data_IF_319904145903
#
_entry.id   IF_319904145903
#
_cell.length_a   1.000
_cell.length_b   1.000
_cell.length_c   1.000
_cell.angle_alpha   90.00
_cell.angle_beta   90.00
_cell.angle_gamma   90.00
#
_symmetry.space_group_name_H-M   'P 1'
#
loop_
_entity.id
_entity.type
_entity.pdbx_description
1 polymer ?
#
# COMPACT_ATOMS: atom_id res chain seq x y z
N UNK A 1 -25.60 1.11 29.86
CA UNK A 1 -23.83 1.09 29.89
C UNK A 1 -23.49 1.33 28.28
N UNK A 2 -22.39 1.84 28.16
CA UNK A 2 -21.52 1.70 26.91
C UNK A 2 -20.91 0.89 26.96
N UNK A 3 -20.98 0.07 26.01
CA UNK A 3 -20.32 -1.74 26.36
C UNK A 3 -19.48 -1.89 24.93
N UNK A 4 -18.64 -0.85 24.29
CA UNK A 4 -18.33 -1.07 23.07
C UNK A 4 -17.03 -0.10 23.95
N UNK A 5 -16.18 -0.20 23.65
CA UNK A 5 -14.18 0.16 23.86
C UNK A 5 -14.26 1.47 23.28
N UNK A 6 -13.63 2.09 23.80
CA UNK A 6 -13.40 3.40 23.26
C UNK A 6 -12.31 3.21 21.93
N UNK A 7 -11.35 2.55 21.49
CA UNK A 7 -10.57 1.92 20.56
C UNK A 7 -11.70 1.85 19.43
N UNK A 8 -12.49 0.76 19.94
CA UNK A 8 -13.67 0.83 18.52
C UNK A 8 -14.45 1.89 18.28
N UNK A 9 -14.78 2.58 19.24
CA UNK A 9 -15.76 3.82 18.38
C UNK A 9 -14.84 4.97 17.78
N UNK A 10 -13.61 5.39 18.23
CA UNK A 10 -12.53 6.44 17.66
C UNK A 10 -11.61 6.45 17.09
N UNK A 11 -11.81 4.64 15.98
CA UNK A 11 -11.29 4.47 14.90
C UNK A 11 -12.03 5.17 13.64
N UNK A 12 -11.04 6.10 13.24
CA UNK A 12 -11.72 6.56 12.00
C UNK A 12 -12.47 5.52 11.03
N UNK A 13 -13.37 5.89 9.93
CA UNK A 13 -13.86 5.27 9.37
C UNK A 13 -12.31 5.24 8.01
N UNK A 14 -12.17 4.33 6.81
CA UNK A 14 -11.64 4.45 6.10
C UNK A 14 -12.23 5.07 4.54
N UNK A 15 -12.30 6.07 4.51
CA UNK A 15 -13.11 7.11 3.47
C UNK A 15 -13.37 6.44 1.97
N UNK A 16 -12.19 5.96 1.83
CA UNK A 16 -12.08 5.22 0.20
C UNK A 16 -12.80 4.11 0.20
N UNK A 17 -13.56 3.07 1.23
CA UNK A 17 -14.58 2.03 1.73
C UNK A 17 -15.91 2.88 1.13
N UNK A 18 -16.39 4.10 1.92
CA UNK A 18 -17.33 4.74 2.35
C UNK A 18 -17.48 5.26 0.77
N UNK A 19 -16.81 6.06 -0.19
CA UNK A 19 -17.15 5.86 -1.23
C UNK A 19 -17.36 5.04 -2.62
N UNK A 20 -16.37 3.93 -2.13
CA UNK A 20 -16.87 2.41 -2.74
C UNK A 20 -18.60 1.86 -2.38
N UNK A 21 -18.70 1.75 -1.17
CA UNK A 21 -20.05 1.81 -0.85
C UNK A 21 -21.42 2.53 -1.20
N UNK A 22 -20.56 4.26 -1.26
CA UNK A 22 -21.86 4.77 -1.90
C UNK A 22 -21.72 4.51 -3.48
N UNK A 23 -20.72 4.31 -4.64
CA UNK A 23 -21.01 4.24 -6.00
C UNK A 23 -21.70 2.77 -6.12
N UNK A 24 -21.16 1.53 -5.24
CA UNK A 24 -22.55 0.23 -5.24
C UNK A 24 -23.66 0.73 -4.99
N UNK A 25 -23.76 1.34 -4.29
CA UNK A 25 -25.33 1.87 -3.70
C UNK A 25 -25.86 2.29 -5.05
N UNK A 26 -25.10 3.19 -5.98
CA UNK A 26 -25.60 3.64 -7.61
C UNK A 26 -25.51 2.78 -8.06
N UNK A 27 -24.84 1.96 -8.04
CA UNK A 27 -24.77 1.33 -9.25
C UNK A 27 -26.28 0.33 -9.18
N UNK A 28 -26.55 -0.26 -7.76
CA UNK A 28 -27.64 -1.01 -7.40
C UNK A 28 -29.12 -0.68 -8.15
N UNK A 29 -29.02 0.97 -8.29
CA UNK A 29 -30.17 1.82 -8.25
C UNK A 29 -29.82 1.74 -9.82
N UNK A 30 -29.32 1.46 -10.77
CA UNK A 30 -28.85 1.04 -12.26
C UNK A 30 -27.87 2.61 -12.85
N UNK A 31 -27.30 3.25 -12.20
CA UNK A 31 -26.55 4.19 -12.44
C UNK A 31 -24.72 3.26 -13.13
N UNK A 32 -24.03 3.89 -13.73
CA UNK A 32 -22.94 3.38 -14.44
C UNK A 32 -21.75 4.54 -14.10
N UNK A 33 -21.18 3.50 -12.76
CA UNK A 33 -20.39 4.15 -12.35
C UNK A 33 -18.45 3.92 -12.77
N UNK A 34 -17.48 4.76 -12.61
CA UNK A 34 -16.30 4.66 -13.49
C UNK A 34 -15.15 4.82 -11.90
N UNK A 35 -15.10 3.62 -11.40
CA UNK A 35 -14.50 3.29 -10.05
C UNK A 35 -12.83 3.79 -10.52
N UNK A 36 -12.24 4.60 -9.95
CA UNK A 36 -11.08 5.36 -10.16
C UNK A 36 -10.88 5.53 -8.91
N UNK A 37 -11.08 5.34 -7.30
CA UNK A 37 -11.38 5.62 -6.20
C UNK A 37 -10.26 3.89 -5.69
N UNK A 38 -10.69 3.02 -6.43
CA UNK A 38 -10.28 1.60 -6.00
C UNK A 38 -8.63 1.58 -6.08
N UNK A 39 -8.11 0.96 -5.35
CA UNK A 39 -6.36 0.55 -4.94
C UNK A 39 -6.64 -0.69 -4.61
N UNK A 40 -6.69 -1.47 -6.02
CA UNK A 40 -7.01 -2.55 -6.45
C UNK A 40 -6.28 -2.84 -7.68
N UNK A 41 -5.61 -4.09 -8.43
CA UNK A 41 -5.29 -4.54 -9.74
C UNK A 41 -6.36 -5.04 -10.19
N UNK A 42 -6.73 -4.22 -11.51
CA UNK A 42 -7.76 -4.81 -12.66
C UNK A 42 -7.57 -5.76 -13.66
N UNK A 43 -6.78 -6.70 -13.42
CA UNK A 43 -5.59 -7.79 -14.01
C UNK A 43 -6.79 -9.23 -12.92
N UNK A 44 -6.85 -9.94 -13.97
CA UNK A 44 -7.16 -11.25 -13.22
C UNK A 44 -6.04 -11.75 -12.63
N UNK A 45 -5.75 -12.61 -11.40
CA UNK A 45 -4.66 -13.30 -10.73
C UNK A 45 -4.00 -14.27 -11.90
N UNK A 46 -2.74 -14.36 -12.56
CA UNK A 46 -2.17 -15.25 -13.90
C UNK A 46 -2.02 -16.51 -13.36
N UNK A 47 -2.36 -17.28 -14.74
CA UNK A 47 -2.93 -18.42 -15.04
C UNK A 47 -1.76 -19.68 -14.19
N UNK A 48 -0.65 -18.96 -13.83
CA UNK A 48 0.51 -19.99 -13.33
C UNK A 48 0.04 -19.84 -11.86
N UNK A 49 -0.41 -18.97 -11.14
CA UNK A 49 -0.70 -18.90 -10.15
C UNK A 49 -2.12 -19.48 -9.11
N UNK A 50 -3.16 -19.43 -10.27
CA UNK A 50 -4.42 -20.17 -9.89
C UNK A 50 -4.21 -21.30 -10.49
N UNK A 51 -3.37 -21.79 -11.53
CA UNK A 51 -3.02 -22.97 -11.90
C UNK A 51 -2.33 -24.03 -10.66
N UNK A 52 -1.83 -23.23 -9.84
CA UNK A 52 -0.35 -23.48 -8.73
C UNK A 52 -1.26 -23.67 -7.55
N UNK A 53 -2.50 -22.83 -7.32
CA UNK A 53 -3.71 -22.68 -5.96
C UNK A 53 -4.34 -24.37 -6.27
N UNK A 54 -4.82 -24.37 -7.47
CA UNK A 54 -5.66 -25.62 -7.98
C UNK A 54 -5.07 -26.89 -7.25
N UNK A 55 -3.96 -26.92 -7.99
CA UNK A 55 -2.75 -28.42 -7.72
C UNK A 55 -2.64 -28.47 -6.23
N UNK A 56 -2.77 -27.49 -5.44
CA UNK A 56 -2.66 -27.23 -3.84
C UNK A 56 -3.66 -27.99 -3.39
N UNK A 57 -4.95 -27.38 -3.55
CA UNK A 57 -6.26 -27.81 -2.97
C UNK A 57 -6.74 -29.59 -3.59
N UNK A 58 -6.48 -30.19 -5.40
CA UNK A 58 -6.31 -31.24 -5.67
C UNK A 58 -5.11 -32.05 -4.39
N UNK A 59 -4.32 -31.96 -4.16
CA UNK A 59 -2.81 -32.46 -3.76
C UNK A 59 -3.49 -32.71 -2.09
N UNK A 60 -4.57 -31.95 -1.52
CA UNK A 60 -4.99 -32.32 0.22
C UNK A 60 -4.18 -31.00 0.87
N UNK A 61 -3.12 -29.84 0.14
CA UNK A 61 -2.27 -28.84 1.00
C UNK A 61 -3.71 -27.97 1.60
N UNK A 62 -4.57 -28.42 2.32
CA UNK A 62 -5.51 -27.76 2.92
C UNK A 62 -5.41 -27.79 4.44
N UNK A 63 -4.43 -28.72 5.76
CA UNK A 63 -3.93 -28.37 6.47
C UNK A 63 -3.41 -27.12 7.31
N UNK A 64 -3.19 -27.19 8.61
CA UNK A 64 -2.01 -25.96 9.53
C UNK A 64 -0.78 -26.52 8.94
N UNK A 65 -0.17 -25.18 8.41
CA UNK A 65 1.56 -24.89 7.99
C UNK A 65 2.28 -24.19 9.23
N UNK A 66 3.63 -24.76 8.76
CA UNK A 66 3.99 -24.00 9.96
C UNK A 66 3.74 -22.80 10.54
N UNK A 67 4.03 -21.61 11.94
CA UNK A 67 3.25 -20.86 11.88
C UNK A 67 4.29 -19.73 11.01
N UNK A 68 5.35 -20.15 11.09
CA UNK A 68 6.26 -19.12 9.52
C UNK A 68 6.28 -18.91 8.33
N UNK A 69 5.08 -20.50 7.94
CA UNK A 69 4.75 -20.52 6.80
C UNK A 69 5.71 -21.55 6.37
N UNK A 70 4.97 -22.11 5.03
CA UNK A 70 5.81 -23.05 4.28
C UNK A 70 7.41 -22.48 4.10
N UNK A 71 8.76 -23.72 4.08
CA UNK A 71 9.63 -23.40 4.24
C UNK A 71 10.17 -23.16 2.07
N UNK A 72 9.34 -23.57 1.71
CA UNK A 72 9.98 -23.30 0.22
C UNK A 72 9.48 -21.95 -0.16
N UNK A 73 8.31 -21.11 0.30
CA UNK A 73 8.13 -19.55 -0.15
C UNK A 73 8.95 -18.83 0.90
N UNK A 74 9.47 -19.12 2.00
CA UNK A 74 10.33 -18.29 2.83
C UNK A 74 11.52 -18.34 2.08
N UNK A 75 12.40 -19.21 1.35
CA UNK A 75 13.45 -19.32 0.82
C UNK A 75 13.60 -18.71 -0.85
N UNK A 76 12.05 -18.75 -1.14
CA UNK A 76 11.72 -18.22 -2.36
C UNK A 76 11.72 -16.87 -2.47
N UNK A 77 11.31 -16.14 -1.37
CA UNK A 77 10.78 -14.68 -0.63
C UNK A 77 12.43 -14.47 -0.66
N UNK A 78 13.34 -14.98 -0.06
CA UNK A 78 14.80 -14.65 0.30
C UNK A 78 15.59 -14.67 -0.82
N UNK A 79 15.34 -15.55 -1.74
CA UNK A 79 16.01 -15.78 -3.29
C UNK A 79 15.80 -14.56 -4.14
N UNK A 80 14.21 -13.86 -3.85
CA UNK A 80 13.98 -12.75 -4.54
C UNK A 80 14.57 -11.81 -4.15
N UNK A 81 14.76 -11.41 -2.76
CA UNK A 81 15.54 -10.30 -2.29
C UNK A 81 16.58 -10.07 -2.68
N UNK A 82 17.45 -11.29 -2.45
CA UNK A 82 19.06 -11.51 -3.04
C UNK A 82 19.35 -11.16 -4.41
N UNK A 83 18.01 -11.62 -5.12
CA UNK A 83 18.22 -11.13 -6.55
C UNK A 83 18.18 -10.02 -7.14
N UNK A 84 16.98 -9.51 -6.49
CA UNK A 84 16.59 -8.06 -6.88
C UNK A 84 17.47 -6.73 -6.10
N UNK A 85 17.66 -7.10 -5.12
CA UNK A 85 18.47 -5.88 -4.28
C UNK A 85 19.37 -6.36 -3.57
N UNK A 86 20.39 -7.57 -3.56
CA UNK A 86 21.52 -8.03 -2.86
C UNK A 86 21.43 -8.26 -1.39
N UNK A 87 20.17 -7.97 -0.84
CA UNK A 87 19.93 -8.05 0.59
C UNK A 87 20.04 -9.86 0.89
N UNK A 88 20.53 -10.20 1.38
CA UNK A 88 21.12 -11.49 2.22
C UNK A 88 20.31 -11.62 3.03
N UNK A 89 18.55 -12.08 3.50
CA UNK A 89 17.95 -12.80 4.40
C UNK A 89 17.51 -14.05 4.53
N UNK A 90 18.33 -13.85 5.48
CA UNK A 90 17.31 -15.30 6.12
C UNK A 90 15.98 -16.22 6.35
N UNK A 91 15.97 -17.11 5.72
CA UNK A 91 14.17 -17.83 5.44
C UNK A 91 13.50 -17.54 6.50
N UNK A 92 14.54 -17.76 7.82
CA UNK A 92 14.38 -17.86 9.60
C UNK A 92 14.13 -16.60 9.63
N UNK A 93 14.10 -15.40 9.14
CA UNK A 93 14.00 -13.51 9.62
C UNK A 93 12.08 -13.64 8.54
N UNK A 94 11.70 -14.21 7.88
CA UNK A 94 10.58 -14.30 7.66
C UNK A 94 9.29 -15.29 8.06
N UNK A 95 7.97 -14.30 7.97
CA UNK A 95 7.08 -14.80 8.83
C UNK A 95 5.99 -14.49 7.04
N UNK A 96 5.28 -15.73 6.89
CA UNK A 96 4.21 -15.36 5.65
C UNK A 96 3.14 -15.19 6.81
N UNK A 97 2.06 -14.11 6.09
CA UNK A 97 0.70 -13.93 6.68
C UNK A 97 0.09 -13.80 5.68
N UNK A 98 -1.47 -13.49 6.58
CA UNK A 98 -2.74 -13.79 5.60
C UNK A 98 -2.65 -11.77 5.06
N UNK A 99 -1.86 -11.86 4.76
CA UNK A 99 -1.76 -10.31 3.86
C UNK A 99 -0.77 -9.34 4.67
N UNK A 100 -0.48 -8.21 4.06
CA UNK A 100 0.27 -7.17 5.19
C UNK A 100 -0.54 -6.92 6.52
N UNK A 101 -1.50 -6.26 6.76
CA UNK A 101 -2.34 -5.96 7.17
C UNK A 101 -2.39 -6.83 8.79
N UNK A 102 -2.09 -7.84 8.94
CA UNK A 102 -2.25 -8.95 9.76
C UNK A 102 -0.35 -9.01 10.35
N UNK A 103 0.77 -9.18 9.27
CA UNK A 103 1.95 -8.85 9.39
C UNK A 103 2.00 -7.08 10.53
N UNK A 104 1.72 -6.16 9.69
CA UNK A 104 1.62 -4.74 10.83
C UNK A 104 1.03 -5.28 12.21
N UNK A 105 0.43 -5.91 12.21
CA UNK A 105 -0.70 -5.90 13.22
C UNK A 105 0.14 -6.78 14.40
N UNK A 106 0.85 -7.44 13.89
CA UNK A 106 1.98 -8.64 14.42
C UNK A 106 2.72 -7.83 15.20
N UNK A 107 3.55 -6.93 14.12
CA UNK A 107 4.63 -6.43 14.72
C UNK A 107 4.24 -5.26 15.78
N UNK A 108 3.44 -4.38 15.41
CA UNK A 108 3.43 -3.57 16.13
C UNK A 108 2.81 -3.91 17.89
N UNK A 109 1.89 -5.14 17.64
CA UNK A 109 1.58 -5.63 19.03
C UNK A 109 3.17 -6.30 19.24
N UNK A 110 4.27 -6.36 19.14
CA UNK A 110 5.97 -6.65 19.39
C UNK A 110 6.36 -5.48 19.65
N UNK A 111 6.30 -4.48 19.17
CA UNK A 111 6.78 -3.13 19.12
C UNK A 111 6.49 -1.90 20.00
N UNK A 112 5.15 -1.75 20.08
CA UNK A 112 4.50 -0.47 20.79
C UNK A 112 3.95 -1.27 22.16
N UNK A 113 4.84 -0.12 23.48
CA UNK A 113 3.98 0.04 24.69
C UNK A 113 3.20 1.61 24.57
N UNK A 114 2.37 2.04 25.37
CA UNK A 114 1.31 3.01 25.88
C UNK A 114 2.42 4.03 25.85
N UNK A 115 2.15 5.69 24.87
CA UNK A 115 3.15 6.05 24.43
C UNK A 115 4.60 6.28 24.01
N UNK A 116 4.73 5.03 22.98
CA UNK A 116 5.68 5.00 22.07
C UNK A 116 5.27 5.50 20.38
N UNK A 117 6.21 6.33 20.53
CA UNK A 117 6.24 6.72 18.88
C UNK A 117 6.65 6.36 17.94
N UNK A 118 6.08 6.71 16.72
CA UNK A 118 6.35 5.99 15.20
C UNK A 118 6.31 7.47 14.33
N UNK A 119 6.80 7.70 13.86
CA UNK A 119 7.25 8.91 12.73
C UNK A 119 6.21 8.22 11.67
N UNK A 120 5.31 9.15 10.45
CA UNK A 120 4.99 8.73 9.30
C UNK A 120 4.90 10.08 8.80
N UNK A 121 4.96 9.86 7.73
CA UNK A 121 5.10 10.88 6.33
C UNK A 121 2.94 11.41 6.35
N UNK A 122 3.28 12.21 6.12
CA UNK A 122 1.58 13.17 5.71
C UNK A 122 1.69 13.98 4.13
N UNK A 123 0.90 13.21 3.35
CA UNK A 123 0.65 11.97 3.35
C UNK A 123 0.77 10.72 3.58
N UNK A 124 -0.08 9.61 4.12
CA UNK A 124 0.48 8.70 3.90
C UNK A 124 -0.54 7.46 3.60
N UNK A 125 -0.48 6.20 3.22
CA UNK A 125 -1.60 5.20 3.70
C UNK A 125 -2.72 5.39 5.05
N UNK A 126 -3.68 5.45 4.49
CA UNK A 126 -4.68 6.01 5.73
C UNK A 126 -4.65 4.87 6.86
N UNK A 127 -4.13 3.79 6.69
CA UNK A 127 -4.41 2.74 7.71
C UNK A 127 -3.46 2.62 8.70
N UNK A 128 -2.28 3.34 8.34
CA UNK A 128 -1.04 3.61 9.76
C UNK A 128 -1.16 4.11 10.90
N UNK A 129 -1.72 5.08 10.95
CA UNK A 129 -1.90 5.98 11.90
C UNK A 129 -2.90 4.80 12.72
N UNK A 130 -3.38 3.86 12.21
CA UNK A 130 -5.18 4.02 13.22
C UNK A 130 -4.22 2.33 13.65
N UNK A 131 -3.48 1.63 12.79
CA UNK A 131 -2.70 0.59 13.92
C UNK A 131 -1.80 0.64 15.07
N UNK A 132 -0.66 2.28 14.91
CA UNK A 132 0.56 2.59 15.79
C UNK A 132 -0.79 2.91 17.07
N UNK A 133 -2.12 3.60 16.55
CA UNK A 133 -3.17 4.16 18.05
C UNK A 133 -3.62 3.01 18.65
N UNK A 134 -4.00 1.88 18.06
CA UNK A 134 -4.81 0.64 18.38
C UNK A 134 -3.71 0.10 19.55
N UNK A 135 -2.86 0.12 18.87
CA UNK A 135 -1.74 -0.45 20.56
C UNK A 135 -1.12 0.83 20.94
N UNK A 136 -1.91 1.72 21.34
CA UNK A 136 -1.45 2.97 22.35
C UNK A 136 -0.67 3.88 21.78
N UNK A 137 0.18 3.40 20.83
CA UNK A 137 1.11 4.48 20.65
C UNK A 137 0.85 5.30 20.32
N UNK A 138 1.65 6.82 19.46
CA UNK A 138 1.46 8.06 19.08
C UNK A 138 2.04 8.51 17.99
N UNK A 139 1.51 8.54 16.57
CA UNK A 139 1.84 9.06 15.64
C UNK A 139 2.00 10.51 15.52
N UNK A 140 3.79 10.34 15.28
CA UNK A 140 4.13 11.44 14.94
C UNK A 140 4.28 12.26 13.27
N UNK A 141 3.76 12.43 12.72
CA UNK A 141 3.53 13.85 11.23
C UNK A 141 4.62 14.04 10.64
N UNK A 142 5.29 13.80 9.96
CA UNK A 142 6.22 14.35 9.22
C UNK A 142 5.18 15.05 7.68
N UNK A 143 5.27 16.04 7.72
CA UNK A 143 3.94 16.83 6.19
C UNK A 143 5.32 16.50 5.26
N UNK A 144 5.35 16.02 4.24
CA UNK A 144 5.82 16.11 2.93
C UNK A 144 5.13 16.43 1.94
N UNK A 145 6.01 17.36 1.20
CA UNK A 145 4.96 18.46 0.25
C UNK A 145 5.60 17.95 -1.43
N UNK A 146 4.34 18.62 -2.41
CA UNK A 146 4.82 18.69 -3.91
C UNK A 146 6.01 18.92 -4.68
N UNK A 147 6.10 20.07 -3.98
CA UNK A 147 7.27 20.63 -4.15
C UNK A 147 8.53 20.13 -4.09
N UNK A 148 8.80 19.04 -3.23
CA UNK A 148 9.90 18.42 -2.71
C UNK A 148 9.54 16.29 -2.55
N UNK A 149 8.68 16.68 -3.85
CA UNK A 149 8.60 15.42 -4.40
C UNK A 149 7.66 13.74 -3.41
N UNK A 150 7.38 14.90 -2.54
CA UNK A 150 6.30 13.92 -1.47
C UNK A 150 7.45 13.39 -0.68
N UNK A 151 8.16 13.85 -0.27
CA UNK A 151 9.93 12.93 0.15
C UNK A 151 10.28 13.22 1.65
N UNK A 152 10.40 12.68 2.55
CA UNK A 152 10.76 13.02 4.00
C UNK A 152 12.21 13.55 3.28
N UNK A 153 12.37 14.79 4.42
CA UNK A 153 13.40 15.32 4.43
C UNK A 153 14.10 14.80 5.93
N UNK A 154 15.71 14.26 5.84
CA UNK A 154 15.89 13.70 7.39
C UNK A 154 16.32 14.36 7.94
N UNK A 155 16.64 15.75 8.24
CA UNK A 155 16.24 16.49 9.09
C UNK A 155 15.10 16.80 9.77
N UNK A 156 14.23 16.86 9.03
CA UNK A 156 12.84 16.80 9.65
C UNK A 156 12.92 15.61 10.52
N UNK A 157 12.74 14.06 10.39
CA UNK A 157 12.80 12.68 11.05
C UNK A 157 13.68 13.49 12.43
N UNK A 158 15.04 14.03 12.21
CA UNK A 158 15.95 13.96 12.96
C UNK A 158 15.70 15.28 14.09
N UNK A 159 15.14 16.08 13.44
CA UNK A 159 13.97 17.53 14.73
C UNK A 159 12.99 16.26 15.32
N UNK A 160 12.21 15.55 14.66
CA UNK A 160 11.04 14.58 15.73
C UNK A 160 11.75 13.74 16.47
N UNK A 161 12.84 13.35 16.36
CA UNK A 161 13.30 12.11 16.99
C UNK A 161 13.09 12.42 18.43
N UNK A 162 12.80 11.61 19.35
CA UNK A 162 12.38 11.18 20.57
C UNK A 162 13.17 9.84 21.92
N UNK A 163 13.25 10.20 22.83
CA UNK A 163 13.08 8.72 23.72
C UNK A 163 11.96 8.05 23.21
N UNK A 164 10.93 9.07 23.14
CA UNK A 164 10.06 7.44 22.64
C UNK A 164 9.82 6.89 21.44
N UNK A 165 10.45 7.73 20.08
CA UNK A 165 10.53 7.22 19.41
C UNK A 165 11.08 5.43 19.18
N UNK A 166 10.23 4.62 18.49
CA UNK A 166 10.75 3.46 18.09
C UNK A 166 11.10 3.22 16.57
N UNK A 167 10.44 3.66 15.82
CA UNK A 167 10.31 3.42 14.35
C UNK A 167 10.31 4.83 13.45
N UNK A 168 10.74 4.47 12.37
CA UNK A 168 10.49 5.96 11.02
C UNK A 168 9.71 4.21 10.28
N UNK A 169 8.42 5.26 9.84
CA UNK A 169 8.19 4.43 8.87
C UNK A 169 7.93 5.14 6.98
N UNK A 170 8.37 4.15 6.07
CA UNK A 170 8.49 4.35 5.07
C UNK A 170 7.95 3.96 4.08
N UNK A 171 7.13 4.49 2.84
CA UNK A 171 6.16 3.57 1.94
C UNK A 171 6.64 3.64 0.53
N UNK A 172 7.37 3.21 -0.03
CA UNK A 172 8.31 3.42 -1.60
C UNK A 172 7.90 2.06 -2.53
N UNK A 173 7.26 2.45 -3.48
CA UNK A 173 6.59 3.31 -3.84
C UNK A 173 5.48 3.62 -3.33
N UNK A 174 5.34 4.84 -2.62
CA UNK A 174 3.94 5.46 -1.72
C UNK A 174 2.84 5.83 -2.32
N UNK A 175 1.32 4.96 -1.55
CA UNK A 175 0.15 5.32 -1.78
C UNK A 175 -0.15 6.42 -0.53
N UNK A 176 -0.32 7.62 -0.94
CA UNK A 176 -1.30 7.86 -2.37
C UNK A 176 -0.42 8.07 -3.10
N UNK A 177 0.80 8.72 -3.43
CA UNK A 177 1.23 9.90 -4.27
C UNK A 177 2.07 9.00 -5.84
N UNK A 178 2.18 7.59 -5.48
CA UNK A 178 2.95 7.11 -6.58
C UNK A 178 4.38 7.21 -6.41
N UNK A 179 5.41 7.66 -5.25
CA UNK A 179 6.43 8.52 -5.59
C UNK A 179 7.30 7.47 -5.02
N UNK A 180 9.00 7.54 -5.58
CA UNK A 180 10.02 6.27 -4.83
C UNK A 180 10.38 7.28 -4.39
N UNK A 181 10.96 6.73 -2.92
CA UNK A 181 12.13 7.47 -1.77
C UNK A 181 13.20 7.13 -2.95
N UNK A 182 14.07 8.61 -2.78
CA UNK A 182 15.25 8.70 -3.28
C UNK A 182 16.25 7.94 -2.50
N UNK A 183 17.28 7.20 -3.24
CA UNK A 183 18.10 6.52 -2.55
C UNK A 183 19.22 7.26 -1.46
N UNK A 184 19.67 8.06 -1.99
CA UNK A 184 20.60 9.00 -0.57
C UNK A 184 19.91 9.53 0.51
N UNK A 185 18.26 9.74 0.41
CA UNK A 185 16.89 9.91 1.17
C UNK A 185 16.81 8.75 2.19
N UNK A 186 16.79 7.82 1.81
CA UNK A 186 16.57 6.51 2.41
C UNK A 186 17.86 5.99 3.01
N UNK A 187 18.91 6.17 2.12
CA UNK A 187 20.43 5.86 3.14
C UNK A 187 20.04 6.65 4.24
N UNK A 188 19.93 7.90 4.43
CA UNK A 188 20.00 9.13 5.53
C UNK A 188 19.05 8.20 6.27
N UNK A 189 17.74 8.16 6.26
CA UNK A 189 16.68 7.89 6.63
C UNK A 189 17.14 6.72 8.13
N UNK A 190 17.52 5.50 7.36
CA UNK A 190 18.11 4.23 7.85
C UNK A 190 19.37 4.92 9.10
N UNK A 191 19.98 5.92 8.55
CA UNK A 191 21.18 6.11 9.96
C UNK A 191 20.73 6.32 10.48
N UNK A 192 19.89 7.51 10.72
CA UNK A 192 19.43 8.66 11.84
C UNK A 192 18.44 7.61 12.80
N UNK A 193 17.89 6.49 12.00
CA UNK A 193 16.65 6.12 12.54
C UNK A 193 16.39 5.19 13.47
N UNK A 194 16.19 4.88 14.57
CA UNK A 194 16.32 3.52 15.34
C UNK A 194 15.54 2.30 14.99
N UNK A 195 14.43 2.26 14.38
CA UNK A 195 14.41 0.96 13.38
C UNK A 195 13.41 1.59 12.02
N UNK A 196 13.91 1.31 11.23
CA UNK A 196 13.09 1.43 9.81
C UNK A 196 11.47 0.86 9.78
N UNK A 197 10.48 1.07 9.38
CA UNK A 197 9.28 0.36 8.98
C UNK A 197 9.39 0.55 7.34
N UNK A 198 9.47 -0.50 6.49
CA UNK A 198 9.37 -0.09 4.98
C UNK A 198 8.02 -0.82 4.56
N UNK A 199 7.43 -0.10 4.14
CA UNK A 199 6.09 -0.95 3.25
C UNK A 199 6.63 -0.69 1.97
N UNK A 200 6.93 -2.15 1.38
CA UNK A 200 7.33 -2.59 -0.43
C UNK A 200 6.12 -3.60 -1.28
N UNK A 201 5.05 -3.13 -0.50
CA UNK A 201 3.51 -3.53 -1.57
C UNK A 201 3.46 -3.54 -2.66
N UNK A 202 4.41 -2.25 -3.29
CA UNK A 202 4.21 -2.20 -4.70
C UNK A 202 5.37 -2.09 -5.36
N UNK A 203 6.16 -2.87 -4.94
CA UNK A 203 7.61 -2.80 -5.41
C UNK A 203 7.55 -3.89 -6.47
N UNK A 204 8.22 -3.79 -7.73
CA UNK A 204 7.85 -4.39 -9.00
C UNK A 204 6.68 -3.42 -9.96
N UNK A 205 6.18 -2.41 -9.22
CA UNK A 205 5.56 -1.76 -9.78
C UNK A 205 6.21 -0.45 -10.11
N UNK A 206 7.22 -0.27 -10.71
CA UNK A 206 8.05 1.06 -11.17
C UNK A 206 8.08 1.71 -12.67
N UNK A 207 7.80 2.32 -13.30
CA UNK A 207 7.69 2.80 -14.32
C UNK A 207 8.56 3.67 -15.50
N UNK A 208 9.14 3.92 -16.59
CA UNK A 208 10.42 4.66 -16.84
C UNK A 208 11.42 3.85 -16.45
N UNK A 209 13.07 5.04 -16.32
CA UNK A 209 14.08 4.50 -16.13
C UNK A 209 14.20 4.19 -14.25
N UNK A 210 12.92 4.41 -13.75
CA UNK A 210 13.62 4.46 -12.17
C UNK A 210 13.31 3.03 -11.77
N UNK A 211 14.13 3.12 -10.66
CA UNK A 211 14.22 1.80 -10.04
C UNK A 211 13.39 1.68 -8.22
N UNK A 212 12.69 0.77 -7.75
CA UNK A 212 12.95 0.58 -6.39
C UNK A 212 13.91 0.40 -5.99
N UNK A 213 14.17 1.19 -4.22
CA UNK A 213 15.34 0.05 -3.99
C UNK A 213 14.83 -0.08 -2.24
N UNK A 214 14.84 -1.62 -1.98
CA UNK A 214 14.36 -1.95 -0.41
C UNK A 214 15.31 -1.09 0.39
N UNK A 215 14.81 -0.94 1.48
CA UNK A 215 15.73 -0.66 2.91
C UNK A 215 16.80 -1.57 3.33
N UNK A 216 16.57 -2.59 3.18
CA UNK A 216 17.87 -4.26 3.78
C UNK A 216 18.69 -3.46 2.34
N UNK A 217 18.60 -2.98 1.69
CA UNK A 217 20.28 -2.40 0.45
C UNK A 217 20.80 -1.31 1.46
N UNK A 218 20.12 -1.00 2.72
CA UNK A 218 20.85 0.08 3.40
C UNK A 218 21.08 -0.19 4.91
N UNK A 219 20.43 -1.12 5.63
CA UNK A 219 20.73 -1.21 6.75
C UNK A 219 19.80 -2.94 7.06
N UNK A 220 20.38 -3.61 8.24
CA UNK A 220 19.98 -4.66 8.75
C UNK A 220 18.50 -4.14 10.44
N UNK A 221 18.97 -2.88 10.41
CA UNK A 221 17.65 -2.62 11.78
C UNK A 221 16.51 -2.24 11.19
N UNK A 222 15.87 -3.15 10.52
CA UNK A 222 14.75 -2.52 9.47
C UNK A 222 13.50 -3.29 9.22
N UNK A 223 12.28 -3.31 8.91
CA UNK A 223 11.73 -4.34 8.99
C UNK A 223 10.77 -4.03 7.35
N UNK A 224 10.59 -5.10 7.21
CA UNK A 224 9.93 -5.11 5.59
C UNK A 224 8.42 -5.50 5.56
N UNK A 225 7.51 -5.10 5.10
CA UNK A 225 6.06 -5.06 4.86
C UNK A 225 5.80 -5.45 3.01
N UNK A 226 5.66 -6.75 2.90
CA UNK A 226 5.73 -6.87 1.48
C UNK A 226 4.27 -7.89 0.98
N UNK A 227 4.14 -8.29 0.25
CA UNK A 227 3.27 -9.26 -0.24
C UNK A 227 2.91 -9.46 -1.62
N UNK A 228 1.86 -10.51 -1.87
CA UNK A 228 1.33 -10.66 -3.22
C UNK A 228 0.29 -10.18 -3.94
N UNK A 229 -0.39 -8.67 -3.01
CA UNK A 229 -1.20 -8.64 -3.61
C UNK A 229 -1.67 -7.61 -4.62
N UNK A 230 -0.59 -6.58 -4.99
CA UNK A 230 -0.18 -5.93 -6.03
C UNK A 230 0.22 -5.99 -7.21
N UNK A 231 1.37 -6.81 -7.09
CA UNK A 231 2.13 -6.96 -8.17
C UNK A 231 1.81 -8.30 -8.88
N UNK A 232 1.37 -9.26 -8.50
CA UNK A 232 0.69 -10.47 -8.73
C UNK A 232 -0.88 -10.65 -8.75
N UNK A 233 -1.20 -9.38 -8.63
CA UNK A 233 -2.91 -9.36 -8.98
C UNK A 233 -3.48 -10.55 -8.12
N UNK A 234 -2.79 -10.36 -6.60
CA UNK A 234 -3.68 -11.65 -5.82
C UNK A 234 -4.36 -11.04 -4.48
N UNK A 235 -5.16 -10.06 -4.24
CA UNK A 235 -5.69 -9.59 -3.37
C UNK A 235 -6.47 -10.41 -2.44
N UNK A 236 -7.67 -10.83 -3.08
CA UNK A 236 -8.32 -12.14 -2.85
C UNK A 236 -7.61 -13.23 -2.12
N UNK A 237 -6.49 -13.49 -2.38
CA UNK A 237 -5.96 -14.90 -1.94
C UNK A 237 -5.39 -14.33 -0.68
N UNK A 238 -5.01 -13.26 0.20
CA UNK A 238 -4.45 -12.76 1.70
C UNK A 238 -3.30 -12.97 1.30
N UNK A 239 -1.95 -12.92 1.27
CA UNK A 239 -1.26 -13.66 1.12
C UNK A 239 -0.11 -12.34 1.17
N UNK A 240 0.77 -12.19 2.22
CA UNK A 240 1.82 -11.02 2.43
C UNK A 240 3.00 -11.77 2.93
N UNK A 241 3.87 -11.51 3.80
CA UNK A 241 5.03 -11.45 4.27
C UNK A 241 5.76 -10.25 5.20
N UNK A 242 6.45 -10.30 6.37
CA UNK A 242 6.95 -9.90 6.65
C UNK A 242 8.70 -10.54 7.21
N UNK A 243 9.59 -9.27 6.78
CA UNK A 243 10.89 -9.43 6.80
C UNK A 243 11.64 -9.03 7.97
N UNK A 244 12.05 -9.38 9.22
CA UNK A 244 12.15 -8.27 10.43
C UNK A 244 13.00 -8.85 10.76
N UNK A 245 13.65 -8.07 12.16
CA UNK A 245 15.23 -8.70 12.68
C UNK A 245 14.81 -9.55 13.52
N UNK A 246 15.85 -10.77 14.20
CA UNK A 246 16.28 -11.80 14.75
C UNK A 246 15.02 -11.63 15.96
N UNK A 247 15.53 -10.53 16.72
CA UNK A 247 14.99 -10.87 18.42
C UNK A 247 12.87 -10.48 17.82
N UNK A 248 12.65 -10.00 16.79
CA UNK A 248 11.04 -9.69 16.60
C UNK A 248 10.69 -10.65 16.03
N UNK A 249 11.19 -11.98 15.18
CA UNK A 249 10.76 -13.52 14.76
C UNK A 249 9.79 -14.77 15.74
N UNK A 250 10.32 -14.57 17.11
CA UNK A 250 9.79 -15.68 17.62
C UNK A 250 8.73 -14.72 18.80
N UNK A 251 8.45 -13.42 18.75
CA UNK A 251 7.57 -12.63 19.43
C UNK A 251 6.32 -12.71 18.64
N UNK A 252 6.54 -12.18 17.25
CA UNK A 252 5.86 -12.28 15.92
C UNK A 252 5.09 -13.51 16.36
N UNK A 253 5.42 -14.79 15.70
CA UNK A 253 5.63 -16.11 15.82
C UNK A 253 4.47 -16.46 16.66
N UNK A 254 4.45 -16.14 17.71
CA UNK A 254 3.70 -16.21 19.14
C UNK A 254 2.53 -15.69 18.75
N UNK A 255 2.47 -14.50 18.30
CA UNK A 255 0.88 -13.61 18.16
C UNK A 255 0.06 -14.48 17.14
N UNK A 256 1.01 -14.91 16.00
CA UNK A 256 0.90 -15.36 14.69
C UNK A 256 -0.10 -16.46 15.61
N UNK A 257 0.49 -17.71 16.31
CA UNK A 257 0.48 -18.80 16.54
C UNK A 257 -1.41 -18.72 17.18
N UNK A 258 -1.27 -17.91 17.96
CA UNK A 258 -2.68 -17.41 19.28
C UNK A 258 -3.27 -16.46 18.20
N UNK A 259 -3.81 -16.47 17.18
CA UNK A 259 -4.35 -14.61 16.82
C UNK A 259 -4.68 -15.83 15.14
N UNK A 260 -3.68 -16.17 14.91
CA UNK A 260 -4.25 -16.31 13.16
C UNK A 260 -3.66 -17.91 12.26
N UNK A 261 -2.80 -18.66 13.67
CA UNK A 261 -2.05 -20.05 13.70
C UNK A 261 -0.99 -20.10 12.47
N UNK A 262 -1.41 -19.73 10.91
CA UNK A 262 -0.87 -19.59 10.25
C UNK A 262 -1.79 -18.86 9.48
N UNK A 263 -1.09 -18.35 7.72
CA UNK A 263 -1.80 -18.03 6.54
C UNK A 263 -2.32 -18.99 5.57
N UNK A 264 -2.86 -19.17 4.97
CA UNK A 264 -3.75 -20.12 4.01
C UNK A 264 -2.53 -21.12 3.20
N UNK A 265 -2.69 -22.14 3.22
CA UNK A 265 -2.07 -22.96 3.18
C UNK A 265 -1.93 -22.87 1.43
N UNK A 266 -3.22 -23.16 0.92
CA UNK A 266 -2.81 -22.92 -0.90
C UNK A 266 -2.67 -21.77 -1.61
N UNK A 267 -2.93 -20.73 -0.96
CA UNK A 267 -2.53 -19.55 -1.55
C UNK A 267 -0.76 -19.15 -1.15
N UNK A 268 0.13 -20.19 0.05
CA UNK A 268 1.31 -20.41 -0.35
C UNK A 268 2.00 -20.86 -0.84
N UNK A 269 1.44 -21.80 -1.56
CA UNK A 269 1.86 -22.95 -2.59
C UNK A 269 1.46 -22.06 -3.92
N UNK A 270 0.37 -21.18 -3.72
CA UNK A 270 0.40 -20.30 -5.39
C UNK A 270 1.36 -19.44 -5.28
N UNK A 271 1.80 -18.39 -4.59
CA UNK A 271 2.99 -17.63 -3.82
C UNK A 271 3.92 -17.96 -4.19
N UNK A 272 4.22 -19.57 -4.42
CA UNK A 272 5.56 -19.68 -4.71
C UNK A 272 5.72 -19.91 -5.96
N UNK A 273 4.45 -20.18 -6.79
CA UNK A 273 4.76 -20.30 -8.43
C UNK A 273 4.69 -18.87 -8.71
N UNK A 274 3.72 -17.79 -7.80
CA UNK A 274 4.34 -16.26 -7.56
C UNK A 274 5.57 -16.18 -8.55
N UNK A 275 6.23 -15.96 -7.99
CA UNK A 275 7.96 -15.65 -7.51
C UNK A 275 8.59 -16.63 -8.61
N UNK A 276 8.01 -17.58 -8.85
CA UNK A 276 9.09 -18.40 -9.89
C UNK A 276 8.58 -18.27 -11.38
N UNK A 277 7.27 -17.71 -11.33
CA UNK A 277 6.90 -18.57 -13.32
C UNK A 277 5.75 -17.55 -13.28
N UNK A 278 5.59 -15.79 -12.45
CA UNK A 278 4.64 -15.06 -13.39
C UNK A 278 5.63 -13.93 -13.87
N UNK A 279 6.95 -13.84 -14.11
CA UNK A 279 7.56 -12.91 -14.94
C UNK A 279 7.05 -11.68 -16.15
N UNK A 280 6.22 -13.12 -17.25
CA UNK A 280 5.81 -12.47 -18.10
C UNK A 280 4.34 -11.92 -18.23
N UNK A 281 3.85 -12.18 -16.76
CA UNK A 281 2.55 -11.49 -16.48
C UNK A 281 2.74 -10.13 -15.75
N UNK A 282 3.24 -10.24 -15.18
CA UNK A 282 4.02 -8.88 -14.48
C UNK A 282 4.82 -7.92 -15.27
N UNK A 283 5.28 -8.40 -16.25
CA UNK A 283 6.20 -7.61 -17.16
C UNK A 283 4.88 -6.86 -17.98
N UNK A 284 3.93 -7.68 -18.41
CA UNK A 284 2.66 -7.47 -19.27
C UNK A 284 1.75 -6.55 -18.23
N UNK A 285 1.36 -6.74 -17.21
CA UNK A 285 0.98 -5.67 -15.88
C UNK A 285 1.65 -4.05 -16.45
N UNK A 286 2.84 -4.22 -15.73
CA UNK A 286 3.57 -2.50 -15.92
C UNK A 286 3.95 -1.53 -17.06
N UNK A 287 3.48 -2.82 -18.04
CA UNK A 287 3.72 -1.92 -19.54
C UNK A 287 2.42 -1.33 -19.54
N UNK A 288 1.55 -2.15 -19.25
CA UNK A 288 -0.03 -1.75 -19.20
C UNK A 288 -0.45 -0.24 -18.31
N UNK A 289 -0.20 -0.53 -17.20
CA UNK A 289 -0.21 0.29 -16.17
C UNK A 289 0.43 1.50 -16.55
N UNK A 290 1.95 1.69 -17.26
CA UNK A 290 2.64 3.08 -17.50
C UNK A 290 2.26 3.35 -18.48
N UNK A 291 1.18 3.12 -19.51
CA UNK A 291 0.62 2.97 -20.48
C UNK A 291 -0.98 3.93 -19.94
N UNK A 292 -1.20 3.52 -19.07
CA UNK A 292 -2.58 4.02 -18.37
C UNK A 292 -2.48 5.19 -17.89
N UNK A 293 -0.71 5.28 -17.21
CA UNK A 293 -0.52 6.39 -16.04
C UNK A 293 -0.28 7.43 -16.90
N UNK A 294 0.40 7.36 -18.46
CA UNK A 294 0.92 8.17 -19.12
C UNK A 294 -0.56 9.33 -19.66
N UNK A 295 -1.97 8.15 -20.45
CA UNK A 295 -2.73 8.50 -20.47
C UNK A 295 -3.58 9.33 -19.65
N UNK A 296 -3.75 8.75 -18.43
CA UNK A 296 -4.51 9.66 -17.37
C UNK A 296 -3.65 10.89 -16.77
N UNK A 297 -2.64 10.84 -16.72
CA UNK A 297 -1.62 12.13 -15.92
C UNK A 297 -2.29 13.10 -17.43
N UNK A 298 -2.00 13.17 -18.93
CA UNK A 298 -2.20 13.50 -19.50
C UNK A 298 -3.74 14.37 -19.32
N UNK A 299 -4.50 13.51 -19.51
CA UNK A 299 -5.87 14.02 -19.19
C UNK A 299 -6.35 14.66 -18.39
N UNK A 300 -5.64 14.52 -17.18
CA UNK A 300 -6.34 15.04 -15.86
C UNK A 300 -5.45 16.57 -15.81
N UNK A 301 -4.51 16.45 -16.36
CA UNK A 301 -3.83 17.88 -17.12
C UNK A 301 -4.31 18.92 -17.68
N UNK A 302 -5.07 17.90 -18.78
CA UNK A 302 -6.19 18.97 -20.37
C UNK A 302 -7.13 19.20 -19.30
N UNK A 303 -7.58 18.76 -17.61
CA UNK A 303 -8.48 19.10 -17.25
C UNK A 303 -8.26 20.25 -16.36
N UNK A 304 -7.31 20.56 -16.48
CA UNK A 304 -6.44 21.31 -15.40
C UNK A 304 -6.27 21.24 -13.99
N UNK A 305 -6.17 20.05 -13.36
CA UNK A 305 -5.46 19.26 -12.48
C UNK A 305 -4.31 19.79 -12.40
N UNK A 306 -3.52 19.97 -11.31
CA UNK A 306 -2.02 20.31 -11.15
C UNK A 306 -1.46 19.14 -10.39
N UNK A 307 -0.42 18.70 -11.54
CA UNK A 307 0.38 17.47 -11.16
C UNK A 307 2.03 17.67 -11.53
N UNK A 308 2.34 18.68 -10.18
CA UNK A 308 3.99 19.02 -10.18
C UNK A 308 4.69 17.99 -10.53
N UNK A 309 4.49 16.44 -9.68
CA UNK A 309 5.56 15.62 -9.79
C UNK A 309 4.52 14.58 -10.25
N UNK A 310 5.30 14.18 -11.31
CA UNK A 310 4.36 12.85 -11.99
C UNK A 310 5.05 11.65 -10.74
N UNK A 311 3.90 10.32 -10.80
CA UNK A 311 3.91 9.45 -10.07
C UNK A 311 4.37 8.42 -11.21
N UNK A 312 5.98 7.69 -10.34
CA UNK A 312 6.73 6.51 -11.46
C UNK A 312 6.01 5.23 -10.53
N UNK A 313 5.06 4.97 -9.57
CA UNK A 313 5.45 3.84 -8.97
C UNK A 313 3.87 3.59 -8.89
N UNK A 314 3.33 2.45 -8.07
CA UNK A 314 1.97 2.10 -7.57
C UNK A 314 1.23 2.24 -9.13
N UNK A 315 -0.04 2.23 -8.70
CA UNK A 315 -0.85 2.80 -9.95
C UNK A 315 -1.88 3.50 -9.05
N UNK A 316 -0.89 4.90 -8.37
CA UNK A 316 -2.20 6.01 -8.38
C UNK A 316 -1.21 7.30 -8.56
N UNK A 317 -2.45 8.44 -8.80
CA UNK A 317 -1.84 9.82 -8.80
C UNK A 317 -2.39 10.77 -8.36
N UNK A 318 -1.65 11.48 -6.94
CA UNK A 318 -2.22 12.24 -6.28
C UNK A 318 -2.05 13.84 -6.77
N UNK A 319 -3.29 14.28 -7.13
CA UNK A 319 -3.27 15.54 -7.93
C UNK A 319 -3.84 16.84 -6.94
N UNK A 320 -3.41 17.95 -7.05
CA UNK A 320 -4.24 19.29 -6.42
C UNK A 320 -5.51 19.70 -6.92
N UNK A 321 -6.45 19.65 -6.14
CA UNK A 321 -7.71 19.82 -6.74
C UNK A 321 -8.67 21.10 -6.01
N UNK A 322 -7.10 22.17 -4.86
CA UNK A 322 -7.82 23.08 -4.22
C UNK A 322 -8.29 24.01 -5.32
N UNK A 323 -7.96 24.58 -6.27
CA UNK A 323 -8.80 25.61 -7.26
C UNK A 323 -9.86 24.93 -7.68
N UNK A 324 -10.39 23.65 -7.40
CA UNK A 324 -12.37 23.37 -7.38
C UNK A 324 -12.96 23.71 -5.91
N UNK A 325 -12.02 22.76 -5.13
CA UNK A 325 -12.83 22.61 -3.80
C UNK A 325 -11.72 22.57 -2.78
N UNK A 326 -11.75 23.10 -1.79
CA UNK A 326 -10.68 22.73 -0.71
C UNK A 326 -11.13 21.86 0.25
N UNK A 327 -12.20 21.49 0.36
CA UNK A 327 -12.66 20.01 0.75
C UNK A 327 -12.82 19.41 0.07
N UNK A 328 -12.11 18.17 0.09
CA UNK A 328 -11.31 17.05 -0.87
C UNK A 328 -12.66 16.23 -0.59
N UNK A 329 -13.22 15.82 0.73
CA UNK A 329 -14.22 15.23 0.79
C UNK A 329 -15.54 15.14 0.20
N UNK A 330 -15.51 16.39 0.59
CA UNK A 330 -16.87 17.27 -0.33
C UNK A 330 -16.94 16.55 -1.81
N UNK A 331 -15.63 17.37 -2.47
CA UNK A 331 -15.09 17.19 -3.49
C UNK A 331 -15.61 15.99 -4.35
N UNK A 332 -15.02 14.55 -3.41
CA UNK A 332 -14.83 13.63 -4.11
C UNK A 332 -16.66 12.77 -4.07
N UNK A 333 -17.31 13.21 -3.23
CA UNK A 333 -18.34 12.64 -2.94
C UNK A 333 -19.50 13.62 -4.05
N UNK A 334 -19.43 14.66 -4.35
CA UNK A 334 -19.93 15.68 -5.54
C UNK A 334 -19.41 14.74 -6.61
N UNK A 335 -18.32 14.73 -7.23
CA UNK A 335 -18.02 13.89 -8.27
C UNK A 335 -18.83 12.77 -8.54
N UNK A 336 -18.47 12.03 -7.32
CA UNK A 336 -19.32 10.68 -7.93
C UNK A 336 -20.91 10.61 -7.66
N UNK A 337 -21.67 11.67 -7.15
CA UNK A 337 -23.00 12.03 -7.08
C UNK A 337 -23.41 12.23 -8.90
N UNK A 338 -22.55 13.54 -9.18
CA UNK A 338 -22.61 14.55 -10.61
C UNK A 338 -22.39 13.95 -11.58
N UNK A 339 -20.86 13.03 -11.70
CA UNK A 339 -20.37 12.91 -12.76
C UNK A 339 -20.06 11.22 -12.64
N UNK A 340 -20.69 10.53 -11.77
CA UNK A 340 -20.68 9.15 -11.73
C UNK A 340 -19.06 8.73 -11.64
N UNK A 341 -18.43 9.23 -11.44
CA UNK A 341 -16.69 9.11 -11.26
C UNK A 341 -16.78 8.52 -10.06
N UNK A 342 -16.10 7.62 -9.15
CA UNK A 342 -15.03 7.15 -8.10
C UNK A 342 -14.01 7.75 -7.94
N UNK A 343 -13.73 8.65 -6.92
CA UNK A 343 -12.01 8.70 -6.93
C UNK A 343 -12.24 8.93 -5.21
N UNK A 344 -10.52 9.19 -5.04
CA UNK A 344 -10.56 9.43 -2.92
C UNK A 344 -10.27 10.80 -2.43
N UNK A 345 -10.91 11.07 -1.83
CA UNK A 345 -10.43 12.31 -1.04
C UNK A 345 -9.03 12.06 -0.25
N UNK A 346 -8.44 13.28 -0.97
CA UNK A 346 -6.83 13.45 -0.05
C UNK A 346 -6.88 13.59 1.16
N UNK A 347 -7.81 14.22 1.70
CA UNK A 347 -8.37 14.00 3.57
C UNK A 347 -8.26 12.48 3.82
N UNK A 348 -8.44 11.37 3.49
CA UNK A 348 -8.04 10.36 3.74
C UNK A 348 -6.53 9.74 3.53
N UNK A 349 -5.89 10.34 3.32
CA UNK A 349 -4.18 10.11 3.61
C UNK A 349 -3.83 11.32 4.42
N UNK A 350 -4.57 11.73 5.37
CA UNK A 350 -4.10 12.83 6.14
C UNK A 350 -4.09 14.56 5.56
N UNK A 351 -4.10 15.11 6.94
CA UNK A 351 -4.84 16.50 6.57
C UNK A 351 -3.47 17.41 5.99
N UNK A 352 -2.37 16.68 5.38
CA UNK A 352 -1.46 17.43 4.16
C UNK A 352 -2.07 17.04 2.82
N UNK A 353 -2.98 16.27 2.71
CA UNK A 353 -3.10 16.10 1.44
C UNK A 353 -5.00 16.70 1.18
N UNK A 354 -5.09 17.26 2.30
CA UNK A 354 -6.60 17.98 2.05
C UNK A 354 -6.32 19.13 0.78
N UNK A 355 -7.54 18.93 0.45
CA UNK A 355 -8.01 19.63 -1.15
C UNK A 355 -7.32 19.06 -2.18
N UNK A 356 -6.85 17.89 -2.08
CA UNK A 356 -5.91 17.16 -3.04
C UNK A 356 -7.21 15.76 -3.75
N UNK A 357 -6.88 15.21 -4.73
CA UNK A 357 -7.79 14.02 -5.18
C UNK A 357 -6.97 12.59 -5.68
N UNK A 358 -6.95 11.76 -4.90
CA UNK A 358 -6.17 10.13 -5.86
C UNK A 358 -6.98 9.34 -7.06
N UNK A 359 -6.78 9.11 -7.44
CA UNK A 359 -6.88 8.48 -9.33
C UNK A 359 -6.34 7.08 -9.13
N UNK A 360 -6.50 6.37 -9.14
CA UNK A 360 -6.10 4.70 -9.32
C UNK A 360 -6.43 4.94 -11.13
N UNK A 361 -4.96 4.12 -12.07
CA UNK A 361 -5.36 3.97 -13.16
C UNK A 361 -5.17 2.31 -13.24
N UNK A 362 -5.72 1.61 -12.20
CA UNK A 362 -5.57 0.19 -12.34
C UNK A 362 -7.54 0.33 -12.68
N UNK A 363 -7.79 0.74 -14.36
CA UNK A 363 -8.88 0.39 -14.84
C UNK A 363 -8.77 0.06 -16.42
N UNK A 364 -9.19 0.17 -17.45
CA UNK A 364 -8.87 -0.30 -19.04
C UNK A 364 -8.96 1.44 -19.41
N UNK A 365 -8.54 1.51 -20.59
CA UNK A 365 -8.05 2.45 -21.17
C UNK A 365 -9.60 3.09 -21.57
N UNK A 366 -10.59 2.51 -22.10
CA UNK A 366 -11.92 3.31 -22.25
C UNK A 366 -12.65 3.70 -21.24
N UNK A 367 -12.61 2.93 -19.88
CA UNK A 367 -13.10 3.81 -18.53
C UNK A 367 -12.39 4.81 -18.09
N UNK A 368 -11.08 4.55 -18.34
CA UNK A 368 -10.37 5.87 -18.04
C UNK A 368 -10.91 7.43 -18.87
N UNK A 369 -10.89 6.76 -20.57
CA UNK A 369 -11.16 8.06 -21.37
C UNK A 369 -12.64 8.16 -20.77
N UNK A 370 -13.55 7.40 -20.33
CA UNK A 370 -14.70 7.66 -20.08
C UNK A 370 -15.08 8.83 -18.81
N UNK A 371 -14.29 8.10 -17.96
CA UNK A 371 -14.07 8.96 -16.53
C UNK A 371 -13.46 10.72 -16.91
N UNK A 372 -12.42 10.85 -17.59
CA UNK A 372 -12.21 11.82 -18.23
C UNK A 372 -13.37 12.96 -18.97
N UNK A 373 -13.82 12.13 -20.14
CA UNK A 373 -14.85 12.69 -20.27
C UNK A 373 -16.23 13.36 -19.53
N UNK A 374 -16.34 12.45 -18.51
CA UNK A 374 -17.38 12.96 -17.57
C UNK A 374 -17.08 14.23 -16.59
N UNK A 375 -15.68 13.95 -16.35
CA UNK A 375 -15.08 14.76 -15.66
C UNK A 375 -15.07 16.32 -15.90
N UNK A 376 -14.93 16.12 -17.15
CA UNK A 376 -14.62 17.23 -18.35
C UNK A 376 -16.20 18.20 -18.05
N UNK A 377 -17.38 17.57 -18.52
CA UNK A 377 -18.64 17.73 -18.62
C UNK A 377 -19.12 18.47 -16.92
N UNK A 378 -18.63 17.81 -15.71
CA UNK A 378 -18.75 18.16 -14.22
C UNK A 378 -18.06 19.65 -13.97
N UNK A 379 -16.67 19.68 -14.42
CA UNK A 379 -15.96 20.80 -14.33
C UNK A 379 -16.45 22.03 -15.22
N UNK A 380 -17.25 21.64 -16.24
CA UNK A 380 -17.62 23.07 -17.36
C UNK A 380 -18.92 23.13 -16.30
N UNK A 381 -19.45 22.91 -15.74
CA UNK A 381 -20.91 23.49 -14.96
C UNK A 381 -20.58 23.72 -13.24
N UNK A 382 -19.12 24.04 -12.76
CA UNK A 382 -18.45 24.49 -11.68
C UNK A 382 -17.88 25.93 -12.23
#
# INVERSE_FOLDING_TARGET
>A
MNQITSRAKNIPPFIVMDVLEKAQEMERAGIDIIHLEIGEPDFDTPECIKEAGHRALREGKTHYTHSLGIIELREAVAEDYYKRYKADVSPEHIIITSGTSPAMFMFFASLLEAGDEVIISNPHYACYPNFVEFFHGQPVFINVYEDDGFQYRPSQIEQNLSSRTKAVFINSPANPTGQLLEPDRMEKIADISPLVISDEIYHGLVYGNKRERSILEFTDRAVVLNGFSKLYAMTGWRLGYIIAPPEFIRPMQKIQQNFFISATSFSQWAGLSALKEAGPDIEKMRTTYDQRRSFLIKGLRDLGFEIKVEPFGAFYILVNARHINDDSHALAFDILEKAHVGVSPGIDFGSNAEGYLRFSYANSLDNLAEGLRRLKIYLSQC
#
